data_IF_138837794174
#
_entry.id   IF_138837794174
#
_cell.length_a   1.000
_cell.length_b   1.000
_cell.length_c   1.000
_cell.angle_alpha   90.00
_cell.angle_beta   90.00
_cell.angle_gamma   90.00
#
_symmetry.space_group_name_H-M   'P 1'
#
loop_
_entity.id
_entity.type
_entity.pdbx_description
1 polymer ?
#
# COMPACT_ATOMS: atom_id res chain seq x y z
N UNK A 1 4.55 57.41 -23.31
CA UNK A 1 3.54 56.61 -23.44
C UNK A 1 3.96 55.14 -23.09
N UNK A 2 3.65 53.97 -22.45
CA UNK A 2 2.52 53.30 -21.97
C UNK A 2 1.82 53.09 -23.13
N UNK A 3 2.71 51.30 -23.63
CA UNK A 3 2.29 50.16 -23.09
C UNK A 3 3.47 48.95 -22.76
N UNK A 4 3.97 49.17 -21.79
CA UNK A 4 4.66 48.30 -21.01
C UNK A 4 3.37 46.96 -20.41
N UNK A 5 3.42 45.97 -20.96
CA UNK A 5 2.85 44.93 -20.40
C UNK A 5 1.42 44.39 -20.62
N UNK A 6 0.88 43.04 -20.62
CA UNK A 6 0.31 42.54 -20.89
C UNK A 6 -0.18 42.41 -22.64
N UNK A 7 0.10 41.26 -23.28
CA UNK A 7 -0.39 40.05 -22.94
C UNK A 7 -0.06 38.58 -23.41
N UNK A 8 0.83 38.51 -22.47
CA UNK A 8 1.28 36.80 -22.46
C UNK A 8 0.59 36.09 -21.72
N UNK A 9 -0.89 36.38 -22.41
CA UNK A 9 -1.61 35.51 -21.08
C UNK A 9 -2.64 34.76 -22.24
N UNK A 10 -2.48 33.77 -22.81
CA UNK A 10 -3.10 32.72 -23.39
C UNK A 10 -2.54 31.43 -23.70
N UNK A 11 -1.82 31.03 -22.63
CA UNK A 11 -1.05 29.83 -22.19
C UNK A 11 -2.21 29.35 -21.18
N UNK A 12 -3.42 28.43 -21.83
CA UNK A 12 -4.52 27.56 -21.35
C UNK A 12 -3.83 26.39 -21.39
N UNK A 13 -2.82 26.09 -20.51
CA UNK A 13 -2.45 24.97 -20.20
C UNK A 13 -3.80 24.60 -19.06
N UNK A 14 -5.17 24.24 -20.40
CA UNK A 14 -5.11 22.62 -20.10
C UNK A 14 -5.07 22.09 -19.28
N UNK A 15 -5.17 21.89 -17.77
CA UNK A 15 -5.44 21.49 -16.60
C UNK A 15 -5.82 20.24 -16.97
N UNK A 16 -4.96 19.38 -16.68
CA UNK A 16 -4.65 17.81 -16.94
C UNK A 16 -5.14 17.84 -15.33
N UNK A 17 -6.40 17.60 -14.95
CA UNK A 17 -6.92 17.09 -13.74
C UNK A 17 -5.89 16.96 -12.37
N UNK A 18 -6.02 17.78 -11.57
CA UNK A 18 -4.93 17.77 -10.61
C UNK A 18 -5.86 16.62 -9.85
N UNK A 19 -4.95 15.77 -9.76
CA UNK A 19 -5.67 14.37 -8.54
C UNK A 19 -5.36 14.75 -7.34
N UNK A 20 -6.99 15.07 -6.69
CA UNK A 20 -7.29 14.77 -5.62
C UNK A 20 -6.26 14.16 -4.72
N UNK A 21 -5.67 14.98 -3.51
CA UNK A 21 -4.92 14.32 -2.83
C UNK A 21 -5.64 14.27 -1.34
N UNK A 22 -6.12 12.88 -0.60
CA UNK A 22 -6.91 12.74 0.32
C UNK A 22 -5.70 12.24 1.27
N UNK A 23 -5.74 12.77 2.53
CA UNK A 23 -5.18 11.68 3.93
C UNK A 23 -5.61 10.27 4.02
N UNK A 24 -4.56 9.02 3.96
CA UNK A 24 -5.48 7.94 4.56
C UNK A 24 -6.23 7.87 5.65
N UNK A 25 -7.26 6.59 5.37
CA UNK A 25 -7.58 6.95 6.70
C UNK A 25 -9.03 7.73 6.97
N UNK A 26 -9.13 8.75 6.01
CA UNK A 26 -10.25 9.61 5.65
C UNK A 26 -11.62 8.69 5.38
N UNK A 27 -12.39 8.88 6.35
CA UNK A 27 -13.81 8.24 6.43
C UNK A 27 -14.93 8.70 5.68
N UNK A 28 -15.73 7.82 5.08
CA UNK A 28 -16.78 8.08 4.41
C UNK A 28 -16.42 7.59 2.46
N UNK A 29 -17.39 7.71 1.68
CA UNK A 29 -17.04 7.23 0.12
C UNK A 29 -15.60 7.28 -0.60
N UNK A 30 -15.20 6.48 -0.88
CA UNK A 30 -14.12 6.78 -1.90
C UNK A 30 -14.19 7.46 -2.98
N UNK A 31 -13.70 8.87 -3.08
CA UNK A 31 -13.71 9.97 -4.26
C UNK A 31 -13.21 9.11 -5.67
N UNK A 32 -13.44 8.74 -6.88
CA UNK A 32 -13.16 8.50 -8.15
C UNK A 32 -11.88 9.22 -8.37
N UNK A 33 -11.02 8.40 -9.27
CA UNK A 33 -9.54 9.79 -9.79
C UNK A 33 -8.77 10.11 -8.55
N UNK A 34 -9.17 9.96 -7.08
CA UNK A 34 -8.35 10.83 -5.74
C UNK A 34 -7.31 9.63 -5.58
N UNK A 35 -6.22 10.38 -5.06
CA UNK A 35 -4.89 9.73 -4.12
C UNK A 35 -5.24 9.24 -2.75
N UNK A 36 -5.79 8.57 -2.16
CA UNK A 36 -5.90 8.22 -0.26
C UNK A 36 -3.98 8.34 -0.21
N UNK A 37 -3.31 9.31 0.34
CA UNK A 37 -1.62 9.07 0.55
C UNK A 37 -1.70 9.01 2.00
N UNK A 38 -0.78 8.55 2.33
CA UNK A 38 -0.31 8.42 4.00
C UNK A 38 0.66 9.19 4.32
N UNK A 39 0.12 10.71 4.67
CA UNK A 39 0.34 12.22 4.87
C UNK A 39 1.14 12.08 6.37
N UNK A 40 0.40 10.95 7.36
CA UNK A 40 1.29 11.18 8.46
C UNK A 40 2.06 9.81 8.66
N UNK A 41 2.54 9.24 7.77
CA UNK A 41 3.49 8.20 7.49
C UNK A 41 3.40 6.65 8.74
N UNK A 42 1.84 6.74 8.72
CA UNK A 42 1.72 5.44 9.83
C UNK A 42 1.89 4.49 9.59
N UNK A 43 1.80 4.32 7.94
CA UNK A 43 2.21 3.06 7.19
C UNK A 43 3.88 2.61 7.43
N UNK A 44 4.46 3.47 7.47
CA UNK A 44 6.61 3.94 8.09
C UNK A 44 6.70 2.36 8.73
N UNK A 45 5.82 2.42 10.15
CA UNK A 45 6.49 1.52 10.97
C UNK A 45 5.72 0.34 10.94
N UNK A 46 5.71 -0.49 9.68
CA UNK A 46 5.31 -1.38 9.10
C UNK A 46 6.33 -1.80 7.77
N UNK A 47 6.96 -0.96 7.43
CA UNK A 47 7.66 -0.87 6.11
C UNK A 47 9.30 -1.41 6.76
N UNK A 48 9.78 -2.38 5.68
CA UNK A 48 11.16 -3.29 5.89
C UNK A 48 10.81 -4.86 6.42
N UNK A 49 11.99 -5.51 6.35
CA UNK A 49 11.76 -7.26 6.44
C UNK A 49 11.98 -7.00 8.01
N UNK A 50 10.56 -8.24 8.56
CA UNK A 50 10.29 -8.56 9.92
C UNK A 50 10.40 -10.33 9.92
N UNK A 51 11.08 -10.92 10.96
CA UNK A 51 11.08 -12.31 11.20
C UNK A 51 10.45 -12.72 12.32
N UNK A 52 9.60 -14.28 12.34
CA UNK A 52 9.24 -14.40 13.07
C UNK A 52 9.48 -15.77 12.94
N UNK A 53 9.71 -16.63 14.35
CA UNK A 53 9.82 -18.20 14.23
C UNK A 53 8.74 -18.92 14.93
N UNK A 54 8.61 -19.94 14.69
CA UNK A 54 7.16 -20.89 14.94
C UNK A 54 7.50 -22.25 14.88
N UNK A 55 7.49 -23.10 15.45
CA UNK A 55 7.79 -24.75 15.83
C UNK A 55 9.03 -25.30 14.33
N UNK A 56 9.69 -24.26 15.07
CA UNK A 56 11.15 -25.01 14.75
C UNK A 56 11.41 -23.96 12.92
N UNK A 57 10.39 -23.40 12.40
CA UNK A 57 10.27 -22.98 11.11
C UNK A 57 10.01 -21.64 11.25
N UNK A 58 11.37 -20.75 10.56
CA UNK A 58 11.18 -19.46 10.41
C UNK A 58 10.33 -18.52 9.18
N UNK A 59 9.96 -18.00 9.57
CA UNK A 59 8.53 -17.40 8.59
C UNK A 59 9.26 -15.52 8.34
N UNK A 60 10.08 -15.05 6.82
CA UNK A 60 10.81 -13.81 6.77
C UNK A 60 9.51 -12.90 5.59
N UNK A 61 8.94 -11.83 6.02
CA UNK A 61 8.21 -11.53 5.14
C UNK A 61 9.01 -9.76 5.28
N UNK A 62 8.42 -8.83 3.85
CA UNK A 62 9.29 -7.48 3.71
C UNK A 62 8.13 -6.63 3.34
N UNK A 63 8.07 -5.95 3.81
CA UNK A 63 6.40 -5.23 3.33
C UNK A 63 7.57 -3.65 2.85
N UNK A 64 6.55 -3.09 1.26
CA UNK A 64 6.90 -2.00 0.83
C UNK A 64 5.99 -1.21 0.56
N UNK A 65 5.93 -0.03 0.62
CA UNK A 65 4.76 0.87 0.17
C UNK A 65 4.51 1.23 -1.13
N UNK A 66 3.56 0.73 -1.60
CA UNK A 66 3.07 1.44 -3.00
C UNK A 66 1.85 2.31 -3.55
N UNK A 67 1.83 2.90 -4.32
CA UNK A 67 0.44 3.64 -4.32
C UNK A 67 -0.01 2.63 -5.43
N UNK A 68 -1.03 2.21 -5.12
CA UNK A 68 -2.19 1.07 -5.81
C UNK A 68 -2.87 1.78 -6.39
N UNK A 69 -3.80 1.41 -7.33
CA UNK A 69 -4.77 1.88 -7.89
C UNK A 69 -6.13 0.50 -7.76
N UNK A 70 -7.09 1.07 -7.00
CA UNK A 70 -8.37 0.26 -6.68
C UNK A 70 -9.00 0.63 -7.84
N UNK A 71 -9.11 -1.28 -8.83
CA UNK A 71 -9.87 -1.44 -10.07
C UNK A 71 -11.47 -0.74 -9.90
N UNK A 72 -11.96 -0.84 -8.59
CA UNK A 72 -13.97 -1.05 -8.28
C UNK A 72 -14.01 0.31 -8.12
N UNK A 73 -12.89 1.23 -7.29
CA UNK A 73 -13.34 2.67 -6.83
C UNK A 73 -12.88 3.47 -7.62
N UNK A 74 -12.07 2.87 -8.70
CA UNK A 74 -11.01 3.68 -9.98
C UNK A 74 -10.69 4.68 -9.04
N UNK A 75 -9.74 4.73 -7.44
CA UNK A 75 -9.03 5.52 -6.99
C UNK A 75 -7.61 5.05 -6.39
N UNK A 76 -6.70 5.94 -6.48
CA UNK A 76 -5.11 5.09 -6.02
C UNK A 76 -5.26 5.40 -4.32
N UNK A 77 -4.03 4.96 -3.82
CA UNK A 77 -4.62 4.73 -2.21
C UNK A 77 -2.85 4.03 -2.01
N UNK A 78 -1.91 4.48 -0.99
CA UNK A 78 -1.15 3.98 -0.46
C UNK A 78 -1.34 2.67 0.37
N UNK A 79 -0.35 1.87 0.01
CA UNK A 79 -0.70 0.35 0.40
C UNK A 79 0.69 -0.50 0.98
N UNK A 80 0.56 -1.91 1.42
CA UNK A 80 1.98 -2.59 1.50
C UNK A 80 2.00 -3.55 1.05
N UNK A 81 2.72 -3.97 0.05
CA UNK A 81 3.08 -4.96 -0.14
C UNK A 81 3.75 -5.97 0.12
N UNK A 82 3.04 -7.04 0.84
CA UNK A 82 4.03 -8.25 1.42
C UNK A 82 5.00 -9.04 0.25
N UNK A 83 5.99 -9.61 0.53
CA UNK A 83 6.87 -10.64 0.04
C UNK A 83 7.48 -11.25 1.09
N UNK A 84 7.41 -12.74 1.12
CA UNK A 84 7.51 -13.51 2.48
C UNK A 84 7.95 -14.79 1.53
N UNK A 85 9.28 -15.20 2.95
CA UNK A 85 9.64 -17.03 2.14
C UNK A 85 8.85 -17.80 3.88
N UNK A 86 9.70 -18.88 4.10
CA UNK A 86 9.76 -19.39 5.06
C UNK A 86 10.78 -20.51 4.83
N UNK A 87 11.61 -21.20 6.09
CA UNK A 87 12.38 -21.97 6.01
C UNK A 87 12.29 -22.86 7.20
N UNK A 88 12.83 -24.56 6.52
CA UNK A 88 13.01 -25.41 8.45
C UNK A 88 13.89 -25.33 8.90
N UNK A 89 13.79 -25.60 9.86
CA UNK A 89 14.78 -25.88 11.19
C UNK A 89 16.04 -25.92 10.40
N UNK A 90 16.38 -25.99 9.31
CA UNK A 90 17.83 -26.35 9.13
C UNK A 90 17.93 -24.79 8.13
N UNK A 91 17.31 -24.32 8.14
CA UNK A 91 17.73 -23.02 7.23
C UNK A 91 17.35 -23.22 5.80
N UNK A 92 16.78 -24.26 5.11
CA UNK A 92 16.47 -24.77 3.66
C UNK A 92 14.99 -24.33 3.61
N UNK A 93 15.47 -23.44 2.15
CA UNK A 93 13.86 -22.39 1.98
C UNK A 93 12.81 -23.57 1.52
N UNK A 94 11.46 -23.44 2.02
CA UNK A 94 10.34 -24.17 1.85
C UNK A 94 9.66 -23.58 0.66
N UNK A 95 9.14 -22.04 0.81
CA UNK A 95 8.60 -21.66 0.52
C UNK A 95 9.34 -20.09 -0.12
N UNK A 96 8.34 -19.25 -1.33
CA UNK A 96 9.13 -17.86 -1.08
C UNK A 96 8.13 -17.40 -2.47
N UNK A 97 7.88 -15.83 -2.09
CA UNK A 97 7.51 -14.89 -2.98
C UNK A 97 8.34 -14.09 -3.63
N UNK A 98 9.65 -14.35 -3.20
CA UNK A 98 10.22 -12.72 -3.41
C UNK A 98 10.47 -12.54 -4.75
N UNK A 99 10.08 -13.48 -5.54
CA UNK A 99 10.24 -13.50 -6.66
C UNK A 99 8.76 -12.92 -7.96
N UNK A 100 7.93 -12.81 -6.89
CA UNK A 100 6.53 -12.19 -7.39
C UNK A 100 6.96 -10.42 -7.49
N UNK A 101 6.66 -10.47 -9.03
CA UNK A 101 5.97 -8.36 -9.22
C UNK A 101 4.82 -8.02 -8.60
N UNK A 102 4.66 -6.82 -8.29
CA UNK A 102 4.13 -6.31 -7.62
C UNK A 102 2.51 -6.56 -7.56
N UNK A 103 2.18 -6.63 -9.08
CA UNK A 103 0.87 -6.77 -9.52
C UNK A 103 0.59 -8.20 -9.35
N UNK A 104 1.59 -8.81 -8.86
CA UNK A 104 1.12 -11.17 -8.45
C UNK A 104 1.57 -10.95 -7.10
N UNK A 105 1.57 -10.09 -5.93
CA UNK A 105 1.63 -9.89 -5.14
C UNK A 105 0.64 -11.26 -4.44
N UNK A 106 0.80 -12.06 -3.12
CA UNK A 106 0.11 -12.48 -2.13
C UNK A 106 -0.39 -11.82 -1.43
N UNK A 107 0.37 -11.04 -0.54
CA UNK A 107 0.13 -10.48 0.29
C UNK A 107 -0.16 -8.92 0.50
N UNK A 108 -1.42 -8.00 1.30
CA UNK A 108 -1.23 -6.63 0.53
C UNK A 108 -2.12 -6.48 2.14
N UNK A 109 -2.06 -4.90 2.37
CA UNK A 109 -2.41 -4.40 3.61
C UNK A 109 -3.89 -3.89 3.11
N UNK A 110 -5.05 -4.18 4.18
CA UNK A 110 -6.16 -4.08 4.05
C UNK A 110 -6.83 -2.87 4.71
N UNK A 111 -6.06 -1.85 5.27
CA UNK A 111 -6.09 -0.55 6.03
C UNK A 111 -6.17 -1.15 7.46
N UNK A 112 -6.52 0.57 7.96
CA UNK A 112 -5.99 0.35 9.82
C UNK A 112 -7.74 -0.01 10.35
N UNK A 113 -7.78 -0.84 11.26
CA UNK A 113 -8.67 -0.45 12.49
C UNK A 113 -8.35 -0.20 13.65
N UNK A 114 -9.41 0.05 14.08
CA UNK A 114 -9.32 0.86 15.21
C UNK A 114 -9.71 -0.07 16.46
N UNK A 115 -8.77 -0.59 16.91
CA UNK A 115 -8.85 -1.49 18.41
C UNK A 115 -8.69 -0.49 19.96
N UNK A 116 -9.38 -1.32 21.11
CA UNK A 116 -9.42 -0.79 21.84
C UNK A 116 -8.57 -0.33 22.85
N UNK A 117 -7.33 -0.17 22.34
CA UNK A 117 -6.25 0.41 23.12
C UNK A 117 -5.20 1.21 21.76
N UNK A 118 -5.18 0.35 20.85
CA UNK A 118 -4.18 0.71 19.33
C UNK A 118 -4.73 0.40 17.94
N UNK A 119 -4.17 1.41 16.89
CA UNK A 119 -4.69 1.01 15.65
C UNK A 119 -3.84 0.17 14.99
N UNK A 120 -4.13 -1.12 14.70
CA UNK A 120 -3.92 -2.24 13.55
C UNK A 120 -3.92 -2.29 12.56
N UNK A 121 -2.90 -2.41 11.66
CA UNK A 121 -3.25 -2.94 10.38
C UNK A 121 -3.67 -3.94 9.87
N UNK A 122 -4.30 -4.54 9.17
CA UNK A 122 -4.78 -5.79 8.57
C UNK A 122 -4.18 -6.12 7.55
N UNK A 123 -3.45 -7.28 7.21
CA UNK A 123 -3.08 -7.49 5.78
C UNK A 123 -3.90 -8.97 5.52
N UNK A 124 -4.31 -9.46 4.39
CA UNK A 124 -4.62 -10.78 3.99
C UNK A 124 -3.61 -10.90 2.73
N UNK A 125 -4.00 -12.56 3.55
CA UNK A 125 -2.99 -13.69 2.88
C UNK A 125 -3.41 -14.27 1.84
N UNK A 126 -3.22 -14.37 0.47
CA UNK A 126 -4.36 -14.94 -0.78
C UNK A 126 -3.90 -16.15 -1.08
N UNK A 127 -2.66 -16.64 -0.45
CA UNK A 127 -2.04 -18.12 -0.73
C UNK A 127 -1.93 -18.79 0.52
N UNK A 128 -2.41 -18.52 1.53
CA UNK A 128 -2.01 -19.01 2.66
C UNK A 128 -3.26 -19.57 2.75
N UNK A 129 -4.11 -21.00 2.75
CA UNK A 129 -5.31 -21.45 3.03
C UNK A 129 -5.73 -21.30 4.35
N UNK A 130 -7.20 -21.06 4.05
CA UNK A 130 -8.11 -21.23 5.60
C UNK A 130 -8.52 -22.66 5.68
N UNK A 131 -7.52 -22.84 6.87
CA UNK A 131 -7.49 -24.42 7.29
C UNK A 131 -8.92 -24.43 7.42
N UNK A 132 -9.20 -25.10 6.83
CA UNK A 132 -10.41 -26.50 7.19
C UNK A 132 -10.62 -26.75 8.85
N UNK A 133 -11.14 -25.97 9.82
CA UNK A 133 -11.51 -26.12 11.02
C UNK A 133 -11.97 -27.79 11.26
#
# INVERSE_FOLDING_TARGET
MKNILFILSFICISCNAQQQIIPLGTKGFHIEGAYYKDISGDLNAYEGTWQGVFNNRTFIITFVKVKELEPIGKYYQDRLLGRYKMLDGNGNQLYSTYNLVDKDVKVTSLGFVNSTSKNKLRFYFSDLCRGVR
#
